data_IF_378300303357
#
_entry.id   IF_378300303357
#
_cell.length_a   1.000
_cell.length_b   1.000
_cell.length_c   1.000
_cell.angle_alpha   90.00
_cell.angle_beta   90.00
_cell.angle_gamma   90.00
#
_symmetry.space_group_name_H-M   'P 1'
#
loop_
_entity.id
_entity.type
_entity.pdbx_description
1 polymer ?
#
# COMPACT_ATOMS: atom_id res chain seq x y z
N UNK A 1 -29.36 18.10 13.26
CA UNK A 1 -30.13 18.29 14.62
C UNK A 1 -31.59 17.38 14.37
N UNK A 2 -31.91 16.32 15.43
CA UNK A 2 -33.30 15.54 15.56
C UNK A 2 -33.59 16.12 16.95
N UNK A 3 -34.59 16.27 16.62
CA UNK A 3 -35.79 16.78 17.11
C UNK A 3 -36.43 15.61 17.52
N UNK A 4 -37.10 15.36 18.59
CA UNK A 4 -38.17 14.17 19.21
C UNK A 4 -39.52 13.65 18.77
N UNK A 5 -39.69 14.47 17.53
CA UNK A 5 -41.11 14.15 16.81
C UNK A 5 -40.13 13.57 15.42
N UNK A 6 -38.88 13.89 15.49
CA UNK A 6 -38.15 12.87 13.95
C UNK A 6 -37.75 11.83 14.18
N UNK A 7 -37.24 11.59 15.36
CA UNK A 7 -36.75 10.01 16.99
C UNK A 7 -38.35 9.75 16.50
N UNK A 8 -39.58 9.83 16.44
CA UNK A 8 -40.42 9.12 16.99
C UNK A 8 -41.08 9.03 18.55
N UNK A 9 -40.43 9.73 19.23
CA UNK A 9 -40.52 9.36 20.93
C UNK A 9 -41.42 9.61 21.09
N UNK A 10 -42.47 7.89 21.43
CA UNK A 10 -43.57 8.06 22.07
C UNK A 10 -43.56 7.79 23.81
N UNK A 11 -44.58 7.89 24.29
CA UNK A 11 -44.62 7.45 25.28
C UNK A 11 -45.18 6.00 25.79
N UNK A 12 -44.00 4.95 26.42
CA UNK A 12 -44.28 3.37 26.69
C UNK A 12 -45.01 3.61 28.30
N UNK A 13 -46.59 3.29 28.40
CA UNK A 13 -46.87 2.98 29.30
C UNK A 13 -46.49 1.62 29.87
N UNK A 14 -46.14 1.80 31.24
CA UNK A 14 -45.75 0.99 32.15
C UNK A 14 -47.38 0.17 32.71
N UNK A 15 -47.75 0.81 32.82
CA UNK A 15 -49.56 0.82 33.10
C UNK A 15 -49.60 0.60 34.53
N UNK A 16 -48.72 1.97 35.31
CA UNK A 16 -48.99 2.33 36.75
C UNK A 16 -49.94 3.46 37.56
N UNK A 17 -49.94 4.35 36.25
CA UNK A 17 -51.06 4.91 36.41
C UNK A 17 -52.39 4.10 36.27
N UNK A 18 -52.63 3.43 35.36
CA UNK A 18 -54.19 1.98 35.55
C UNK A 18 -54.41 1.28 36.69
N UNK A 19 -52.82 0.99 37.39
CA UNK A 19 -52.44 0.84 38.67
C UNK A 19 -53.17 1.39 39.62
N UNK A 20 -52.60 2.72 39.29
CA UNK A 20 -52.68 3.66 40.84
C UNK A 20 -54.34 3.94 40.64
N UNK A 21 -54.83 4.24 39.49
CA UNK A 21 -56.54 4.05 39.34
C UNK A 21 -57.09 3.22 39.67
N UNK A 22 -56.89 2.13 39.06
CA UNK A 22 -57.03 0.64 40.20
C UNK A 22 -57.61 0.46 41.60
N UNK A 23 -56.48 0.91 42.43
CA UNK A 23 -56.28 1.10 43.27
C UNK A 23 -56.97 2.44 44.43
N UNK A 24 -57.25 3.04 43.65
CA UNK A 24 -58.55 4.56 43.97
C UNK A 24 -59.45 4.03 44.29
N UNK A 25 -59.69 3.80 45.78
CA UNK A 25 -61.37 3.92 46.47
C UNK A 25 -62.13 5.18 46.30
N UNK A 26 -63.19 4.92 45.42
CA UNK A 26 -63.79 6.27 45.40
C UNK A 26 -64.47 6.34 46.49
N UNK A 27 -65.11 5.87 47.60
CA UNK A 27 -64.98 6.73 49.11
C UNK A 27 -64.63 7.26 49.98
N UNK A 28 -62.88 7.01 49.10
CA UNK A 28 -61.94 8.27 50.66
C UNK A 28 -61.80 9.37 49.89
N UNK A 29 -62.34 9.85 48.49
CA UNK A 29 -62.04 11.21 47.87
C UNK A 29 -62.88 11.78 48.56
N UNK A 30 -63.76 11.97 49.42
CA UNK A 30 -64.14 13.11 50.52
C UNK A 30 -63.01 13.07 51.13
N UNK A 31 -62.82 12.62 52.25
CA UNK A 31 -61.42 12.70 52.81
C UNK A 31 -60.27 13.08 53.10
N UNK A 32 -59.63 12.69 51.35
CA UNK A 32 -58.92 12.99 50.43
C UNK A 32 -58.34 14.45 50.37
N UNK A 33 -59.58 15.31 50.26
CA UNK A 33 -60.30 16.59 49.79
C UNK A 33 -59.77 17.67 50.95
N UNK A 34 -59.92 16.94 52.32
CA UNK A 34 -59.39 17.58 53.48
C UNK A 34 -57.81 17.25 53.69
N UNK A 35 -57.79 16.24 53.63
CA UNK A 35 -56.32 15.88 54.11
C UNK A 35 -54.95 16.53 52.98
N UNK A 36 -53.79 15.35 53.67
CA UNK A 36 -52.54 15.80 52.86
C UNK A 36 -52.59 15.58 51.71
N UNK A 37 -51.98 16.55 50.50
CA UNK A 37 -52.05 16.20 49.11
C UNK A 37 -50.81 14.90 48.82
N UNK A 38 -51.03 14.09 48.36
CA UNK A 38 -50.11 12.82 48.01
C UNK A 38 -49.24 12.99 46.89
N UNK A 39 -48.34 13.20 46.70
CA UNK A 39 -47.62 13.01 45.76
C UNK A 39 -46.78 12.06 45.26
N UNK A 40 -47.26 11.05 44.13
CA UNK A 40 -46.64 10.64 43.55
C UNK A 40 -45.67 10.39 42.68
N UNK A 41 -44.61 9.40 42.85
CA UNK A 41 -43.07 9.89 41.93
C UNK A 41 -43.34 8.43 40.60
N UNK A 42 -43.63 8.88 39.80
CA UNK A 42 -43.57 7.85 38.60
C UNK A 42 -42.54 7.93 37.61
N UNK A 43 -42.01 6.61 37.16
CA UNK A 43 -41.21 6.13 36.70
C UNK A 43 -42.10 7.05 35.08
N UNK A 44 -41.28 7.37 33.88
CA UNK A 44 -41.75 7.16 32.37
C UNK A 44 -40.68 6.96 31.12
N UNK A 45 -40.96 6.32 31.03
CA UNK A 45 -40.02 5.49 29.53
C UNK A 45 -40.59 5.79 28.12
N UNK A 46 -39.60 6.63 27.82
CA UNK A 46 -39.87 6.88 26.14
C UNK A 46 -38.79 6.34 25.70
N UNK A 47 -39.37 5.68 24.69
CA UNK A 47 -39.12 5.13 23.27
C UNK A 47 -39.03 5.61 22.16
N UNK A 48 -38.42 5.54 21.86
CA UNK A 48 -38.05 5.77 20.07
C UNK A 48 -38.04 4.57 18.95
N UNK A 49 -39.86 5.20 18.24
CA UNK A 49 -39.26 4.15 17.53
C UNK A 49 -38.55 3.63 16.66
N UNK A 50 -38.11 2.20 16.23
CA UNK A 50 -36.57 2.49 15.39
C UNK A 50 -36.58 2.57 13.89
N UNK A 51 -37.85 2.51 13.33
CA UNK A 51 -37.62 2.83 11.72
C UNK A 51 -37.83 4.69 11.23
N UNK A 52 -38.54 5.07 12.16
CA UNK A 52 -38.83 6.69 12.17
C UNK A 52 -37.03 6.88 12.70
N UNK A 53 -36.38 6.63 13.22
CA UNK A 53 -35.22 6.96 13.83
C UNK A 53 -34.06 6.56 12.75
N UNK A 54 -34.09 5.47 12.36
CA UNK A 54 -33.30 5.01 11.36
C UNK A 54 -33.49 6.00 10.29
N UNK A 55 -35.05 6.20 9.96
CA UNK A 55 -35.08 6.91 8.24
C UNK A 55 -34.54 8.69 8.76
N UNK A 56 -34.63 9.04 9.85
CA UNK A 56 -34.08 10.87 10.54
C UNK A 56 -32.85 10.47 10.16
N UNK A 57 -32.30 9.26 10.85
CA UNK A 57 -30.73 9.29 10.46
C UNK A 57 -30.51 9.46 9.09
N UNK A 58 -30.75 8.85 8.40
CA UNK A 58 -30.23 8.80 7.01
C UNK A 58 -30.59 9.69 6.15
N UNK A 59 -31.68 11.00 6.59
CA UNK A 59 -31.71 12.10 6.29
C UNK A 59 -30.54 13.39 6.82
N UNK A 60 -30.01 12.90 7.60
CA UNK A 60 -28.92 13.96 8.35
C UNK A 60 -27.54 13.95 6.96
N UNK A 61 -27.31 15.51 7.03
CA UNK A 61 -26.29 16.28 6.18
C UNK A 61 -25.11 15.29 5.81
N UNK A 62 -24.55 14.94 7.37
CA UNK A 62 -23.55 13.60 7.34
C UNK A 62 -23.27 12.01 6.67
N UNK A 63 -24.58 12.19 6.30
CA UNK A 63 -24.88 10.94 6.43
C UNK A 63 -25.42 10.47 4.55
N UNK A 64 -25.21 12.16 3.58
CA UNK A 64 -25.15 11.90 2.12
C UNK A 64 -23.82 11.49 1.79
N UNK A 65 -23.95 10.65 0.44
CA UNK A 65 -22.91 10.43 -0.72
C UNK A 65 -21.69 11.33 -0.28
N UNK A 66 -22.49 12.26 -1.23
CA UNK A 66 -21.98 13.59 -1.47
C UNK A 66 -21.12 14.53 -0.60
N UNK A 67 -21.25 13.90 1.06
CA UNK A 67 -20.37 14.42 2.12
C UNK A 67 -19.90 13.78 2.85
N UNK A 68 -19.74 12.47 2.30
CA UNK A 68 -18.85 11.85 3.07
C UNK A 68 -17.63 11.00 2.19
N UNK A 69 -16.44 11.18 2.45
CA UNK A 69 -15.26 10.82 1.46
C UNK A 69 -14.39 9.07 2.24
N UNK A 70 -14.39 8.56 1.25
CA UNK A 70 -14.16 6.81 2.04
C UNK A 70 -12.87 6.88 2.71
N UNK A 71 -12.30 6.09 3.37
CA UNK A 71 -11.12 6.08 3.84
C UNK A 71 -10.35 4.85 2.45
N UNK A 72 -8.74 5.93 2.46
CA UNK A 72 -7.92 4.89 1.35
C UNK A 72 -6.63 4.61 2.45
N UNK A 73 -6.48 2.92 1.43
CA UNK A 73 -5.32 2.38 2.88
C UNK A 73 -4.24 2.75 2.44
N UNK A 74 -3.06 2.88 3.13
CA UNK A 74 -1.54 3.43 2.92
C UNK A 74 -1.24 1.86 1.96
N UNK A 75 -0.45 2.17 0.95
CA UNK A 75 0.09 1.54 -0.04
C UNK A 75 1.62 1.78 -0.42
N UNK A 76 1.96 1.17 -1.33
CA UNK A 76 3.44 1.43 -1.49
C UNK A 76 3.93 2.09 -2.89
N UNK A 77 3.90 2.79 -3.37
CA UNK A 77 4.30 3.42 -4.77
C UNK A 77 5.72 3.61 -4.96
N UNK A 78 6.24 3.60 -6.44
CA UNK A 78 7.72 4.57 -6.77
C UNK A 78 7.39 5.88 -7.02
N UNK A 79 7.78 6.22 -6.14
CA UNK A 79 7.96 7.64 -6.36
C UNK A 79 9.66 8.69 -6.50
N UNK A 80 10.25 9.06 -6.86
CA UNK A 80 11.41 9.67 -7.52
C UNK A 80 12.56 8.55 -7.65
N UNK A 81 11.97 7.53 -8.29
CA UNK A 81 12.99 6.18 -8.37
C UNK A 81 13.19 5.29 -7.42
N UNK A 82 12.51 5.06 -5.81
CA UNK A 82 12.42 4.78 -4.94
C UNK A 82 11.26 4.36 -4.53
N UNK A 83 10.74 3.01 -3.82
CA UNK A 83 9.34 2.60 -3.44
C UNK A 83 9.19 3.22 -1.99
N UNK A 84 8.30 3.88 -1.59
CA UNK A 84 7.60 5.01 -0.90
C UNK A 84 6.36 4.37 -0.59
N UNK A 85 6.29 4.35 1.01
CA UNK A 85 4.75 4.33 1.59
C UNK A 85 3.85 5.38 1.29
N UNK A 86 2.96 5.39 0.79
CA UNK A 86 2.35 6.45 0.78
C UNK A 86 1.01 6.07 1.67
N UNK A 87 0.68 7.12 2.41
CA UNK A 87 0.00 6.96 3.84
C UNK A 87 -1.61 7.06 3.53
N UNK A 88 -2.49 6.49 4.38
CA UNK A 88 -3.31 6.14 4.27
C UNK A 88 -4.13 7.91 4.26
N UNK A 89 -5.46 7.80 4.38
CA UNK A 89 -6.90 8.90 4.34
C UNK A 89 -7.80 8.36 5.11
N UNK A 90 -7.86 8.66 6.28
CA UNK A 90 -9.11 8.66 7.26
C UNK A 90 -10.41 8.73 6.96
N UNK A 91 -10.44 9.55 5.81
CA UNK A 91 -11.71 9.73 5.19
C UNK A 91 -12.94 10.84 6.28
N UNK A 92 -13.82 10.37 5.98
CA UNK A 92 -15.30 10.81 6.78
C UNK A 92 -16.94 10.04 6.44
N UNK A 93 -15.93 8.52 6.02
CA UNK A 93 -17.22 7.40 5.85
C UNK A 93 -18.05 7.29 7.14
N UNK A 94 -19.05 7.21 7.10
CA UNK A 94 -19.79 6.74 8.12
C UNK A 94 -20.37 5.41 8.32
N UNK A 95 -20.31 4.64 9.13
CA UNK A 95 -20.56 3.22 8.99
C UNK A 95 -22.26 3.58 9.51
N UNK A 96 -23.51 3.58 8.45
CA UNK A 96 -24.85 3.58 8.50
C UNK A 96 -25.22 2.58 10.20
N UNK A 97 -25.10 1.75 10.62
CA UNK A 97 -25.30 0.84 11.33
C UNK A 97 -24.89 1.50 12.42
N UNK A 98 -23.27 1.77 13.00
CA UNK A 98 -22.86 2.38 14.24
C UNK A 98 -23.44 3.60 14.70
N UNK A 99 -23.57 4.84 13.16
CA UNK A 99 -24.60 5.96 13.58
C UNK A 99 -25.89 5.78 14.33
N UNK A 100 -26.90 4.80 13.40
CA UNK A 100 -28.09 4.43 14.32
C UNK A 100 -27.83 3.85 15.53
N UNK A 101 -26.90 2.70 15.69
CA UNK A 101 -26.63 2.39 17.37
C UNK A 101 -26.14 3.41 18.23
N UNK A 102 -25.25 4.34 17.51
CA UNK A 102 -24.65 5.15 18.88
C UNK A 102 -26.20 6.25 18.95
N UNK A 103 -27.10 6.49 17.95
CA UNK A 103 -28.13 7.08 18.05
C UNK A 103 -29.02 6.55 19.59
N UNK A 104 -29.06 5.79 19.35
CA UNK A 104 -30.53 4.84 20.05
C UNK A 104 -29.76 4.92 21.24
N UNK A 105 -28.61 4.41 21.68
CA UNK A 105 -28.09 4.31 22.64
C UNK A 105 -27.46 5.67 23.64
N UNK A 106 -27.67 6.80 23.11
CA UNK A 106 -27.79 8.49 23.61
C UNK A 106 -29.35 8.93 23.99
N UNK A 107 -30.04 8.11 22.97
CA UNK A 107 -32.06 7.99 23.28
C UNK A 107 -32.11 7.73 24.42
N UNK A 108 -31.78 6.18 25.03
CA UNK A 108 -31.94 5.33 25.95
C UNK A 108 -31.37 5.81 27.22
N UNK A 109 -30.12 6.50 27.12
CA UNK A 109 -29.37 7.15 28.35
C UNK A 109 -29.80 8.41 28.89
N UNK A 110 -30.72 9.30 27.40
CA UNK A 110 -31.28 10.44 27.63
C UNK A 110 -30.04 11.78 27.58
N UNK A 111 -29.20 11.20 26.70
CA UNK A 111 -28.55 12.21 26.19
C UNK A 111 -28.82 13.07 25.06
N UNK A 112 -28.07 14.43 24.86
CA UNK A 112 -28.69 15.21 23.84
C UNK A 112 -27.81 15.24 22.98
N UNK A 113 -26.46 14.86 23.04
CA UNK A 113 -25.36 14.87 22.00
C UNK A 113 -24.71 13.47 21.65
N UNK A 114 -24.43 12.98 20.35
CA UNK A 114 -24.08 11.98 19.88
C UNK A 114 -22.25 12.59 19.62
N UNK A 115 -21.36 12.08 19.79
CA UNK A 115 -20.08 12.34 19.21
C UNK A 115 -19.55 11.05 18.51
N UNK A 116 -19.90 10.76 16.98
CA UNK A 116 -19.78 9.94 16.41
C UNK A 116 -18.25 9.43 15.82
N UNK A 117 -17.07 10.51 16.54
CA UNK A 117 -16.14 9.89 16.14
C UNK A 117 -16.00 8.84 17.29
N UNK A 118 -15.44 9.32 18.68
CA UNK A 118 -16.01 8.67 20.12
C UNK A 118 -16.87 7.25 20.17
N UNK A 119 -17.88 7.39 19.18
CA UNK A 119 -18.49 6.20 19.29
C UNK A 119 -18.01 4.93 18.11
N UNK A 120 -16.76 5.61 17.46
CA UNK A 120 -16.30 4.92 16.57
C UNK A 120 -17.15 4.84 15.35
N UNK A 121 -18.12 5.26 15.12
CA UNK A 121 -18.87 5.40 13.93
C UNK A 121 -18.62 5.79 12.21
N UNK A 122 -17.04 6.57 12.15
CA UNK A 122 -16.25 6.20 10.89
C UNK A 122 -15.60 5.18 10.90
N UNK A 123 -15.78 4.77 8.89
CA UNK A 123 -15.15 3.47 8.84
C UNK A 123 -13.38 3.77 8.84
N UNK A 124 -12.56 3.09 9.03
CA UNK A 124 -11.08 3.39 8.82
C UNK A 124 -10.55 2.54 8.30
N UNK A 125 -9.45 3.23 7.88
CA UNK A 125 -8.75 2.60 6.66
C UNK A 125 -8.00 1.08 7.26
N UNK A 126 -7.89 -0.17 6.06
CA UNK A 126 -7.81 -1.41 6.96
C UNK A 126 -6.07 -1.72 7.44
N UNK A 127 -5.29 -0.39 6.51
CA UNK A 127 -4.39 -0.53 6.44
C UNK A 127 -3.37 0.64 6.52
N UNK A 128 -2.38 0.37 7.33
CA UNK A 128 -2.09 1.79 7.70
C UNK A 128 -0.28 2.22 7.36
N UNK A 129 0.16 2.98 7.48
CA UNK A 129 1.32 3.61 6.92
C UNK A 129 2.26 2.91 7.86
N UNK A 130 2.09 2.43 9.56
CA UNK A 130 2.84 2.16 10.40
C UNK A 130 2.83 0.69 9.63
N UNK A 131 2.59 -0.45 9.00
CA UNK A 131 1.99 -1.92 8.56
C UNK A 131 3.45 -2.52 8.49
N UNK A 132 3.85 -3.20 9.06
CA UNK A 132 5.20 -3.99 9.02
C UNK A 132 5.38 -4.53 7.70
N UNK A 133 4.15 -5.21 7.05
CA UNK A 133 3.65 -5.58 5.72
C UNK A 133 4.55 -4.61 4.51
N UNK A 134 3.79 -3.16 4.61
CA UNK A 134 4.26 -2.04 3.48
C UNK A 134 5.42 -2.16 3.60
N UNK A 135 6.13 -2.01 4.83
CA UNK A 135 7.74 -2.08 5.44
C UNK A 135 8.45 -2.51 4.18
N UNK A 136 8.49 -3.75 4.99
CA UNK A 136 8.44 -4.87 4.42
C UNK A 136 8.70 -5.03 2.86
N UNK A 137 7.24 -4.61 2.22
CA UNK A 137 7.21 -4.55 0.89
C UNK A 137 7.98 -3.51 0.19
N UNK A 138 8.33 -2.33 0.70
CA UNK A 138 8.76 -1.43 0.26
C UNK A 138 10.64 -1.77 0.51
N UNK A 139 10.75 -2.23 1.74
CA UNK A 139 12.10 -2.50 1.81
C UNK A 139 13.03 -3.98 0.17
N UNK A 140 11.65 -4.36 0.14
CA UNK A 140 11.98 -5.49 -0.64
C UNK A 140 12.39 -5.21 -2.73
N UNK A 141 10.83 -4.36 -2.41
CA UNK A 141 11.17 -3.66 -3.56
C UNK A 141 12.25 -2.84 -3.86
N UNK A 142 12.90 -1.66 -3.00
CA UNK A 142 13.95 -0.86 -2.87
C UNK A 142 14.84 -1.91 -3.39
N UNK A 143 15.30 -3.23 -2.35
CA UNK A 143 16.53 -3.95 -2.34
C UNK A 143 16.85 -4.38 -3.86
N UNK A 144 15.53 -4.66 -4.83
CA UNK A 144 15.76 -5.53 -5.76
C UNK A 144 15.91 -3.95 -7.32
N UNK A 145 15.50 -2.64 -6.42
CA UNK A 145 15.49 -2.07 -7.72
C UNK A 145 16.94 -0.72 -7.49
N UNK A 146 17.59 -1.25 -7.02
CA UNK A 146 19.05 -0.55 -6.45
C UNK A 146 20.59 -1.51 -6.32
N UNK A 147 20.24 -2.42 -7.70
CA UNK A 147 21.38 -2.83 -7.78
C UNK A 147 21.76 -2.41 -8.94
N UNK A 148 23.26 -2.33 -8.29
CA UNK A 148 24.40 -1.98 -9.61
C UNK A 148 25.08 -2.71 -10.12
N UNK A 149 25.69 -3.09 -10.98
CA UNK A 149 27.08 -4.33 -11.28
C UNK A 149 28.07 -3.51 -11.91
N UNK A 150 29.50 -3.93 -11.65
CA UNK A 150 30.22 -3.18 -11.75
C UNK A 150 31.32 -4.18 -12.80
N UNK A 151 31.27 -4.08 -13.78
CA UNK A 151 31.55 -5.32 -15.02
C UNK A 151 33.24 -4.75 -14.90
N UNK A 152 34.58 -5.60 -14.38
CA UNK A 152 35.71 -5.67 -14.44
C UNK A 152 36.40 -6.84 -16.02
N UNK A 153 36.05 -5.53 -17.11
CA UNK A 153 36.25 -5.97 -18.13
C UNK A 153 38.25 -6.34 -18.72
N UNK A 154 38.97 -5.71 -17.53
CA UNK A 154 40.50 -6.10 -17.56
C UNK A 154 41.51 -4.93 -18.05
N UNK A 155 42.54 -4.90 -17.93
CA UNK A 155 43.40 -3.83 -18.47
C UNK A 155 43.03 -2.32 -17.74
N UNK A 156 41.85 -2.68 -16.86
CA UNK A 156 41.49 -1.10 -16.37
C UNK A 156 40.49 -0.67 -16.80
N UNK A 157 39.17 -1.58 -17.61
CA UNK A 157 38.58 -0.72 -18.03
C UNK A 157 37.54 -1.33 -17.50
N UNK A 158 36.14 -0.68 -16.78
CA UNK A 158 34.57 -1.33 -16.52
C UNK A 158 33.83 -0.64 -17.03
N UNK A 159 32.58 -1.59 -16.66
CA UNK A 159 31.34 -1.29 -17.12
C UNK A 159 30.70 -1.59 -16.27
N UNK A 160 29.56 -0.32 -16.39
CA UNK A 160 28.40 -0.21 -14.92
C UNK A 160 27.10 -0.49 -15.78
N UNK A 161 26.74 -1.53 -15.13
CA UNK A 161 25.17 -1.84 -15.19
C UNK A 161 24.23 -1.06 -14.39
N UNK A 162 24.02 -0.11 -14.57
CA UNK A 162 23.37 1.02 -13.87
C UNK A 162 21.93 0.27 -12.67
N UNK A 163 21.61 0.53 -11.69
CA UNK A 163 20.46 0.81 -11.01
C UNK A 163 19.23 0.81 -11.51
N UNK A 164 19.08 1.84 -12.35
CA UNK A 164 18.01 2.24 -13.41
C UNK A 164 17.45 1.43 -14.44
N UNK A 165 18.54 1.08 -15.24
CA UNK A 165 18.25 -0.39 -16.16
C UNK A 165 17.68 -1.22 -15.28
N UNK A 166 18.42 -2.03 -14.34
CA UNK A 166 18.28 -3.12 -13.48
C UNK A 166 16.64 -3.41 -13.12
N UNK A 167 16.57 -2.22 -12.65
CA UNK A 167 14.72 -1.97 -11.60
C UNK A 167 13.95 -2.28 -12.80
N UNK A 168 14.50 -1.68 -14.40
CA UNK A 168 13.46 -2.23 -15.33
C UNK A 168 13.04 -3.32 -15.21
N UNK A 169 14.18 -4.83 -15.07
CA UNK A 169 13.68 -5.93 -14.84
C UNK A 169 12.98 -6.79 -14.10
N UNK A 170 12.65 -5.71 -13.23
CA UNK A 170 11.90 -6.82 -12.03
C UNK A 170 11.00 -6.30 -11.90
N UNK A 171 9.69 -7.04 -11.95
CA UNK A 171 8.30 -7.23 -11.79
C UNK A 171 8.11 -7.87 -9.83
N UNK A 172 7.29 -7.86 -9.53
CA UNK A 172 6.92 -8.09 -7.81
C UNK A 172 5.37 -8.99 -8.54
N UNK A 173 5.59 -10.45 -7.75
CA UNK A 173 4.25 -10.81 -7.69
C UNK A 173 3.24 -10.62 -6.70
N UNK A 174 2.58 -11.27 -6.34
CA UNK A 174 1.07 -11.16 -5.19
C UNK A 174 1.56 -10.83 -3.87
N UNK A 175 2.67 -12.11 -3.96
CA UNK A 175 3.65 -12.56 -2.27
C UNK A 175 4.49 -11.64 -1.94
N UNK A 176 4.77 -10.13 -3.20
CA UNK A 176 6.32 -9.77 -3.10
C UNK A 176 7.48 -9.98 -3.52
N UNK A 177 7.48 -11.14 -3.97
CA UNK A 177 8.62 -12.06 -4.69
C UNK A 177 9.66 -11.43 -5.57
N UNK A 178 10.28 -10.78 -6.13
CA UNK A 178 11.17 -10.64 -7.39
C UNK A 178 10.78 -11.64 -8.25
N UNK A 179 10.46 -11.34 -9.33
CA UNK A 179 10.44 -11.74 -11.10
C UNK A 179 11.19 -10.99 -12.07
N UNK A 180 12.55 -11.39 -12.07
CA UNK A 180 13.59 -10.93 -13.05
C UNK A 180 12.79 -11.60 -14.56
N UNK A 181 13.04 -10.53 -15.34
CA UNK A 181 13.16 -10.45 -16.96
C UNK A 181 14.58 -10.66 -17.39
N UNK A 182 14.70 -12.74 -17.23
CA UNK A 182 16.15 -13.07 -17.65
C UNK A 182 16.30 -13.10 -19.26
N UNK A 183 15.51 -12.50 -20.08
CA UNK A 183 15.60 -12.32 -21.76
C UNK A 183 16.36 -10.90 -21.85
N UNK A 184 15.86 -9.88 -21.06
CA UNK A 184 16.44 -8.13 -20.72
C UNK A 184 17.55 -8.38 -20.05
N UNK A 185 18.08 -9.45 -19.34
CA UNK A 185 19.41 -9.50 -18.64
C UNK A 185 20.58 -9.81 -19.54
N UNK A 186 19.93 -10.96 -20.39
CA UNK A 186 20.84 -12.03 -20.89
C UNK A 186 21.21 -10.60 -22.83
N UNK A 187 19.73 -10.52 -23.46
CA UNK A 187 20.62 -9.35 -23.75
C UNK A 187 21.28 -7.99 -24.10
N UNK A 188 21.19 -7.90 -22.81
CA UNK A 188 22.30 -6.67 -21.89
C UNK A 188 23.73 -7.03 -21.82
N UNK A 189 23.66 -8.83 -21.92
CA UNK A 189 25.38 -9.08 -22.09
C UNK A 189 25.72 -9.81 -23.32
N UNK A 190 24.57 -9.59 -24.27
CA UNK A 190 24.94 -9.90 -25.41
C UNK A 190 25.36 -8.68 -25.93
N UNK A 191 24.75 -7.06 -25.45
CA UNK A 191 24.83 -6.29 -26.32
C UNK A 191 26.29 -5.82 -25.76
N UNK A 192 26.94 -5.80 -24.49
CA UNK A 192 28.02 -5.88 -23.84
C UNK A 192 29.28 -6.77 -24.82
N UNK A 193 29.00 -7.81 -25.05
CA UNK A 193 30.14 -8.89 -25.66
C UNK A 193 30.08 -8.03 -27.12
N UNK A 194 29.03 -7.80 -27.74
CA UNK A 194 29.48 -7.28 -29.28
C UNK A 194 30.23 -5.41 -29.30
N UNK A 195 29.86 -4.90 -28.10
CA UNK A 195 31.08 -3.99 -28.03
C UNK A 195 32.12 -4.18 -27.88
N UNK A 196 32.61 -5.31 -27.39
CA UNK A 196 34.04 -5.83 -26.29
C UNK A 196 34.86 -6.78 -27.52
N UNK A 197 34.10 -7.58 -27.91
CA UNK A 197 34.64 -8.99 -29.23
C UNK A 197 34.91 -8.30 -29.87
N UNK A 198 36.75 -8.70 -30.15
CA UNK A 198 37.05 -8.19 -31.09
C UNK A 198 37.90 -9.50 -32.04
N UNK A 199 37.61 -10.23 -31.68
CA UNK A 199 37.75 -11.99 -32.43
C UNK A 199 36.99 -11.87 -33.42
N UNK A 200 37.55 -11.81 -34.62
CA UNK A 200 37.09 -12.62 -36.10
C UNK A 200 36.72 -10.70 -36.61
N UNK A 201 37.14 -9.43 -36.01
CA UNK A 201 36.97 -8.05 -36.48
C UNK A 201 37.88 -7.98 -37.27
N UNK A 202 38.01 -7.14 -37.99
CA UNK A 202 38.97 -6.40 -38.80
C UNK A 202 39.78 -4.97 -38.35
N UNK A 203 40.52 -5.35 -37.93
CA UNK A 203 41.40 -4.36 -37.16
C UNK A 203 42.33 -3.13 -38.29
N UNK A 204 42.34 -1.77 -38.07
CA UNK A 204 42.87 -1.18 -39.43
C UNK A 204 44.49 -0.95 -38.67
N UNK A 205 45.34 -1.68 -39.70
CA UNK A 205 46.92 -1.90 -39.23
C UNK A 205 47.64 -0.51 -40.10
N UNK A 206 48.46 0.46 -39.53
CA UNK A 206 49.74 0.94 -40.46
C UNK A 206 50.37 1.01 -40.62
N UNK A 207 50.90 0.53 -42.15
CA UNK A 207 52.23 -0.39 -42.27
C UNK A 207 53.03 1.53 -42.30
N UNK A 208 54.59 0.21 -42.24
CA UNK A 208 55.95 1.54 -41.67
C UNK A 208 55.64 2.28 -43.51
N UNK A 209 55.16 2.01 -44.65
CA UNK A 209 55.25 3.27 -45.77
C UNK A 209 53.90 4.03 -45.16
N UNK A 210 53.07 3.74 -44.71
CA UNK A 210 52.11 4.75 -43.75
C UNK A 210 51.08 4.14 -44.80
N UNK A 211 50.58 3.28 -45.06
CA UNK A 211 49.02 2.89 -45.88
C UNK A 211 48.39 2.04 -44.89
N UNK A 212 47.24 2.06 -44.68
CA UNK A 212 46.34 1.40 -43.80
C UNK A 212 45.85 0.41 -44.57
N UNK A 213 46.19 -0.64 -44.22
CA UNK A 213 45.53 -2.45 -44.44
C UNK A 213 44.78 -2.54 -43.00
N UNK A 214 43.62 -3.44 -43.63
CA UNK A 214 43.02 -3.91 -42.39
C UNK A 214 43.72 -5.47 -42.42
N UNK A 215 43.44 -5.56 -41.12
CA UNK A 215 43.94 -6.66 -40.93
C UNK A 215 42.97 -7.76 -39.78
N UNK A 216 42.55 -9.05 -40.58
CA UNK A 216 41.63 -9.85 -40.41
C UNK A 216 42.19 -10.57 -38.83
N UNK A 217 41.44 -10.20 -37.48
CA UNK A 217 41.84 -10.64 -36.12
C UNK A 217 41.53 -12.64 -35.97
N UNK A 218 41.58 -13.01 -36.50
CA UNK A 218 41.37 -14.22 -36.33
C UNK A 218 41.17 -15.58 -35.76
N UNK A 219 42.38 -15.28 -35.21
CA UNK A 219 43.19 -15.83 -34.28
C UNK A 219 43.49 -15.32 -32.69
N UNK A 220 43.47 -13.69 -32.92
CA UNK A 220 43.57 -12.87 -31.93
C UNK A 220 42.42 -12.11 -31.60
N UNK A 221 42.23 -11.59 -30.39
CA UNK A 221 41.31 -10.72 -29.86
C UNK A 221 40.49 -11.28 -28.38
N UNK A 222 39.91 -10.34 -28.13
CA UNK A 222 38.64 -10.96 -27.31
C UNK A 222 37.55 -11.43 -27.31
N UNK A 223 37.12 -12.50 -26.93
CA UNK A 223 35.83 -13.10 -27.16
C UNK A 223 35.19 -13.48 -25.61
N UNK A 224 34.01 -12.70 -25.28
CA UNK A 224 33.37 -12.84 -24.08
C UNK A 224 32.63 -14.50 -24.34
N UNK A 225 32.82 -15.07 -22.46
CA UNK A 225 31.82 -16.55 -22.84
C UNK A 225 30.68 -15.99 -22.52
N UNK A 226 29.58 -15.47 -23.28
CA UNK A 226 28.66 -15.19 -23.20
C UNK A 226 27.89 -15.91 -22.75
N UNK A 227 27.62 -17.20 -22.64
CA UNK A 227 26.66 -18.06 -21.57
C UNK A 227 27.15 -18.11 -19.48
N UNK A 228 28.66 -17.99 -20.15
CA UNK A 228 29.01 -18.18 -18.33
C UNK A 228 28.50 -16.40 -18.16
N UNK A 229 28.77 -15.31 -18.85
CA UNK A 229 28.19 -13.93 -18.27
C UNK A 229 26.63 -14.04 -18.31
N UNK A 230 26.07 -14.22 -18.79
CA UNK A 230 24.46 -14.82 -19.10
C UNK A 230 23.94 -15.08 -17.47
N UNK A 231 24.69 -16.58 -17.13
CA UNK A 231 24.00 -17.02 -16.18
C UNK A 231 25.18 -16.59 -14.65
N UNK A 232 26.10 -15.75 -14.76
CA UNK A 232 26.88 -15.07 -13.50
C UNK A 232 25.43 -13.83 -13.24
N UNK A 233 25.41 -13.28 -14.42
CA UNK A 233 24.34 -11.69 -14.29
C UNK A 233 22.92 -12.33 -13.72
N UNK A 234 22.45 -13.09 -13.99
CA UNK A 234 21.49 -13.97 -13.72
C UNK A 234 21.49 -14.04 -12.45
N UNK A 235 22.11 -14.64 -11.74
CA UNK A 235 22.32 -15.16 -10.64
C UNK A 235 22.67 -13.96 -9.50
N UNK A 236 23.66 -12.72 -10.02
CA UNK A 236 23.74 -11.54 -9.37
C UNK A 236 22.84 -11.19 -8.95
N UNK A 237 21.91 -11.07 -10.32
CA UNK A 237 20.44 -10.08 -9.85
C UNK A 237 19.45 -11.04 -9.05
N UNK A 238 19.75 -12.41 -9.03
CA UNK A 238 18.29 -13.12 -7.72
C UNK A 238 18.93 -12.86 -6.72
N UNK A 239 20.46 -12.71 -6.47
CA UNK A 239 20.36 -12.55 -5.12
C UNK A 239 20.52 -10.99 -4.28
N UNK A 240 20.31 -9.95 -5.17
CA UNK A 240 20.17 -8.72 -5.08
C UNK A 240 20.68 -7.83 -4.40
N UNK A 241 22.17 -7.99 -4.40
CA UNK A 241 23.13 -7.65 -4.01
C UNK A 241 23.85 -6.66 -5.24
N UNK A 242 24.36 -5.46 -4.71
CA UNK A 242 25.44 -4.50 -6.08
C UNK A 242 26.79 -5.40 -5.61
N UNK A 243 27.34 -5.40 -6.81
CA UNK A 243 28.92 -6.13 -6.97
C UNK A 243 29.48 -5.44 -8.28
N UNK A 244 30.91 -6.07 -8.07
CA UNK A 244 32.08 -6.03 -9.11
C UNK A 244 32.06 -7.40 -9.65
N UNK A 245 31.79 -7.24 -11.00
CA UNK A 245 32.27 -8.96 -11.57
C UNK A 245 33.08 -8.93 -12.31
N UNK A 246 34.25 -9.76 -12.36
CA UNK A 246 35.36 -9.60 -13.67
C UNK A 246 34.49 -10.74 -14.88
N UNK A 247 34.93 -10.18 -16.01
CA UNK A 247 34.32 -10.92 -16.87
C UNK A 247 34.86 -12.22 -17.39
N UNK A 248 34.60 -12.97 -17.75
CA UNK A 248 34.95 -14.38 -18.33
C UNK A 248 35.00 -14.20 -19.65
N UNK A 249 36.50 -14.20 -20.05
CA UNK A 249 36.76 -14.73 -21.75
C UNK A 249 37.18 -15.65 -22.55
N UNK A 250 36.50 -16.35 -23.30
CA UNK A 250 36.72 -17.81 -24.07
C UNK A 250 38.61 -18.19 -23.72
N UNK A 251 38.39 -19.51 -23.38
CA UNK A 251 40.08 -20.12 -23.15
C UNK A 251 40.37 -20.32 -24.95
N UNK A 252 41.61 -19.46 -25.01
CA UNK A 252 41.74 -19.56 -26.53
C UNK A 252 41.97 -18.10 -27.18
N UNK A 253 41.35 -16.77 -26.76
CA UNK A 253 40.68 -15.93 -26.84
C UNK A 253 42.01 -14.99 -26.64
N UNK A 254 43.18 -14.38 -27.32
CA UNK A 254 43.43 -13.67 -26.99
C UNK A 254 43.18 -12.01 -26.21
N UNK A 255 43.12 -12.22 -25.31
CA UNK A 255 42.65 -11.23 -23.92
C UNK A 255 43.91 -10.28 -24.00
N UNK A 256 43.78 -8.86 -23.91
CA UNK A 256 44.63 -7.52 -23.65
C UNK A 256 44.94 -7.98 -22.52
N UNK A 257 46.32 -8.68 -22.21
CA UNK A 257 47.14 -8.41 -20.92
C UNK A 257 48.44 -7.59 -20.76
N UNK A 258 48.29 -7.71 -19.30
CA UNK A 258 49.81 -6.73 -19.11
C UNK A 258 51.19 -7.40 -20.06
N UNK A 259 51.02 -7.64 -21.05
CA UNK A 259 52.24 -8.05 -21.61
C UNK A 259 51.74 -8.15 -22.65
N UNK A 260 50.73 -7.52 -23.81
CA UNK A 260 50.26 -7.40 -24.56
C UNK A 260 50.62 -6.19 -25.59
N UNK A 261 51.33 -6.58 -26.54
CA UNK A 261 52.42 -6.02 -27.90
C UNK A 261 51.77 -5.45 -28.61
N UNK A 262 50.33 -5.34 -28.97
CA UNK A 262 49.49 -4.99 -30.33
C UNK A 262 48.77 -3.89 -30.13
#
# INVERSE_FOLDING_TARGET
VLDGAALGYHFVSDGEVQKLLSEQQSFLWLPAYFGAVKHYTMSVSVAAETETLEQSVRTLKCMQEDAMVKPENAYVALQDGTYQIVPETEGSYLDEAGVIAAVEAAVDNGEVTVNLEESGCYEEPKVRSDSSALKAEAAVKNKYSSISVTYQMGCGITETLDAKTTAGWFTFDENIQPVLDETAASAWVDALADRYDTLGTQEPFRTTNGETVYVEARTYGWQMDRETEKAALIDILKNGESTEHTVTWLEGAWTRGENDIG
#
